data_IF_597993387281
#
_entry.id   IF_597993387281
#
_cell.length_a   1.000
_cell.length_b   1.000
_cell.length_c   1.000
_cell.angle_alpha   90.00
_cell.angle_beta   90.00
_cell.angle_gamma   90.00
#
_symmetry.space_group_name_H-M   'P 1'
#
loop_
_entity.id
_entity.type
_entity.pdbx_description
1 polymer ?
#
# COMPACT_ATOMS: atom_id res chain seq x y z
N UNK A 1 2.93 -0.77 -33.02
CA UNK A 1 2.88 0.06 -32.02
C UNK A 1 2.49 -0.55 -30.62
N UNK A 2 3.83 -0.40 -29.75
CA UNK A 2 3.76 -1.17 -28.01
C UNK A 2 2.74 -0.46 -27.81
N UNK A 3 1.15 -0.78 -27.23
CA UNK A 3 0.29 -0.71 -26.66
C UNK A 3 0.80 -0.30 -25.38
N UNK A 4 0.36 0.91 -24.44
CA UNK A 4 0.54 1.39 -23.45
C UNK A 4 -0.33 0.54 -22.20
N UNK A 5 -0.48 -0.66 -22.02
CA UNK A 5 -0.96 -1.40 -21.44
C UNK A 5 -1.42 -1.17 -19.88
N UNK A 6 -2.98 -1.00 -19.03
CA UNK A 6 -3.04 -0.50 -17.84
C UNK A 6 -2.30 -1.57 -16.56
N UNK A 7 -1.23 -1.21 -16.57
CA UNK A 7 0.05 -1.62 -15.14
C UNK A 7 -0.99 -2.05 -14.12
N UNK A 8 -0.01 -2.75 -13.07
CA UNK A 8 -0.54 -2.44 -11.67
C UNK A 8 -0.69 -1.03 -10.71
N UNK A 9 -1.31 -1.13 -9.69
CA UNK A 9 -1.80 0.31 -9.10
C UNK A 9 -0.88 0.34 -7.95
N UNK A 10 -0.04 -0.83 -7.59
CA UNK A 10 0.94 -1.18 -6.05
C UNK A 10 1.68 -0.13 -6.51
N UNK A 11 2.34 0.78 -5.65
CA UNK A 11 3.52 1.60 -5.99
C UNK A 11 4.49 0.92 -6.18
N UNK A 12 5.08 0.03 -5.60
CA UNK A 12 5.88 -0.86 -5.31
C UNK A 12 6.40 -1.59 -7.13
N UNK A 13 5.29 -1.52 -7.66
CA UNK A 13 5.32 -2.62 -9.04
C UNK A 13 5.82 -1.17 -10.05
N UNK A 14 5.28 -0.61 -9.65
CA UNK A 14 4.96 0.58 -10.70
C UNK A 14 6.66 1.36 -10.70
N UNK A 15 7.06 1.51 -9.48
CA UNK A 15 8.50 1.86 -9.47
C UNK A 15 9.73 1.27 -9.94
N UNK A 16 9.26 -0.66 -9.93
CA UNK A 16 10.15 -1.04 -10.43
C UNK A 16 9.70 -2.07 -11.88
N UNK A 17 8.72 -1.26 -12.28
CA UNK A 17 8.30 -1.33 -14.11
C UNK A 17 9.23 -0.61 -14.85
N UNK A 18 9.23 -0.81 -15.55
CA UNK A 18 10.09 -0.39 -16.92
C UNK A 18 8.76 0.92 -17.38
N UNK A 19 9.28 2.05 -17.15
CA UNK A 19 8.77 3.43 -17.71
C UNK A 19 8.26 3.55 -19.40
N UNK A 20 7.45 3.62 -19.17
CA UNK A 20 7.04 3.66 -20.88
C UNK A 20 5.56 4.46 -21.22
N UNK A 21 5.90 5.33 -22.43
CA UNK A 21 5.04 5.88 -22.58
C UNK A 21 5.03 6.51 -24.05
N UNK A 22 3.91 7.50 -24.50
CA UNK A 22 3.71 7.68 -25.15
C UNK A 22 2.95 8.95 -26.03
N UNK A 23 3.70 9.38 -27.07
CA UNK A 23 3.53 11.32 -27.06
C UNK A 23 2.06 10.96 -27.85
N UNK A 24 1.39 12.09 -27.09
CA UNK A 24 0.07 12.20 -27.90
C UNK A 24 -0.27 13.10 -28.99
N UNK A 25 0.79 14.07 -29.52
CA UNK A 25 0.71 15.24 -30.37
C UNK A 25 0.09 16.13 -29.75
N UNK A 26 0.17 16.17 -28.64
CA UNK A 26 -1.29 17.47 -27.90
C UNK A 26 0.12 18.17 -27.29
N UNK A 27 -0.19 19.80 -26.91
CA UNK A 27 0.79 20.18 -26.23
C UNK A 27 -0.21 21.37 -25.37
N UNK A 28 0.95 21.65 -24.17
CA UNK A 28 0.04 22.41 -23.28
C UNK A 28 0.95 24.00 -23.14
N UNK A 29 0.26 24.97 -22.71
CA UNK A 29 1.22 26.10 -22.57
C UNK A 29 1.83 26.68 -21.63
N UNK A 30 3.57 26.53 -21.49
CA UNK A 30 3.33 26.69 -19.84
C UNK A 30 3.32 28.10 -19.57
N UNK A 31 2.62 28.13 -18.86
CA UNK A 31 2.00 29.30 -17.81
C UNK A 31 3.05 30.66 -17.24
N UNK A 32 4.50 30.39 -17.36
CA UNK A 32 5.35 30.67 -16.89
C UNK A 32 5.94 31.43 -18.12
N UNK A 33 7.13 30.58 -18.83
CA UNK A 33 7.42 31.04 -20.08
C UNK A 33 6.41 31.17 -21.60
N UNK A 34 5.56 30.88 -21.59
CA UNK A 34 4.56 30.67 -22.95
C UNK A 34 5.19 29.51 -23.70
N UNK A 35 5.73 29.07 -23.70
CA UNK A 35 6.23 27.67 -24.52
C UNK A 35 5.37 26.87 -24.46
N UNK A 36 5.66 26.04 -25.54
CA UNK A 36 4.65 24.94 -25.86
C UNK A 36 5.40 23.62 -25.14
N UNK A 37 4.63 23.05 -24.55
CA UNK A 37 5.51 21.32 -23.61
C UNK A 37 4.51 20.42 -24.43
N UNK A 38 4.79 19.31 -24.78
CA UNK A 38 4.13 18.08 -25.49
C UNK A 38 3.81 17.22 -24.49
N UNK A 39 2.57 17.13 -24.26
CA UNK A 39 1.34 15.92 -23.59
C UNK A 39 1.95 14.86 -23.66
N UNK A 40 2.39 13.67 -22.57
CA UNK A 40 2.70 12.16 -22.76
C UNK A 40 1.99 11.61 -21.91
N UNK A 41 1.48 10.35 -22.47
CA UNK A 41 0.87 9.07 -21.91
C UNK A 41 1.87 8.46 -21.08
N UNK A 42 2.06 8.10 -19.91
CA UNK A 42 3.03 7.24 -19.05
C UNK A 42 2.43 6.76 -18.15
N UNK A 43 3.09 5.10 -17.96
CA UNK A 43 2.16 4.09 -17.22
C UNK A 43 2.88 4.80 -15.86
N UNK A 44 3.28 5.63 -15.30
CA UNK A 44 3.61 5.26 -14.11
C UNK A 44 2.85 6.80 -13.29
N UNK A 45 2.02 7.44 -14.48
CA UNK A 45 0.87 8.03 -14.26
C UNK A 45 -0.11 7.70 -13.18
N UNK A 46 -0.68 7.79 -12.05
CA UNK A 46 -1.64 7.18 -11.91
C UNK A 46 -3.23 8.14 -11.71
N UNK A 47 -4.11 7.82 -12.68
CA UNK A 47 -5.09 8.68 -12.65
C UNK A 47 -5.85 8.84 -11.17
N UNK A 48 -6.12 8.10 -10.37
CA UNK A 48 -6.45 8.12 -9.12
C UNK A 48 -5.44 8.81 -7.73
N UNK A 49 -4.67 9.40 -8.47
CA UNK A 49 -3.61 10.30 -7.47
C UNK A 49 -3.39 11.53 -7.75
N UNK A 50 -3.49 12.55 -7.00
CA UNK A 50 -3.75 14.06 -7.57
C UNK A 50 -5.00 14.12 -8.43
N UNK A 51 -4.13 14.73 -9.90
CA UNK A 51 -5.12 15.21 -10.90
C UNK A 51 -4.88 13.90 -11.89
N UNK A 52 -4.09 13.02 -11.83
CA UNK A 52 -4.21 12.24 -12.80
C UNK A 52 -2.77 12.69 -14.05
N UNK A 53 -2.52 13.90 -13.70
CA UNK A 53 -1.28 14.63 -14.77
C UNK A 53 -0.23 15.06 -13.55
N UNK A 54 1.03 15.16 -14.00
CA UNK A 54 2.79 15.39 -13.44
C UNK A 54 2.76 16.03 -14.71
N UNK A 55 4.08 17.48 -13.92
CA UNK A 55 4.58 18.06 -14.90
C UNK A 55 5.73 17.41 -14.85
N UNK A 56 6.65 17.10 -15.99
CA UNK A 56 7.89 16.78 -16.23
C UNK A 56 9.01 17.61 -16.07
N UNK A 57 9.97 17.49 -14.99
CA UNK A 57 11.26 18.21 -15.15
C UNK A 57 12.51 17.26 -14.97
N UNK A 58 13.11 16.86 -15.80
CA UNK A 58 13.82 16.08 -16.16
C UNK A 58 15.49 16.10 -15.51
N UNK A 59 15.89 17.59 -15.65
CA UNK A 59 17.29 17.53 -15.19
C UNK A 59 16.71 17.81 -13.02
N UNK A 60 15.93 17.76 -12.61
CA UNK A 60 15.78 17.15 -11.37
C UNK A 60 14.72 16.32 -10.59
N UNK A 61 14.35 15.59 -11.33
CA UNK A 61 13.64 14.43 -11.13
C UNK A 61 14.29 13.05 -11.68
N UNK A 62 14.37 11.98 -10.69
CA UNK A 62 15.49 10.36 -11.33
C UNK A 62 14.27 9.86 -11.93
N UNK A 63 13.01 10.43 -12.06
CA UNK A 63 11.81 9.15 -13.22
C UNK A 63 11.87 9.99 -14.08
N UNK A 64 11.17 11.73 -14.12
CA UNK A 64 11.54 12.79 -15.32
C UNK A 64 12.79 12.02 -16.36
N UNK A 65 13.97 12.05 -15.60
CA UNK A 65 15.21 12.05 -16.46
C UNK A 65 15.20 10.83 -16.95
N UNK A 66 15.35 9.61 -16.47
CA UNK A 66 14.81 7.91 -16.81
C UNK A 66 14.11 8.11 -18.05
N UNK A 67 12.77 8.80 -17.91
CA UNK A 67 11.65 8.54 -18.96
C UNK A 67 12.09 9.99 -20.19
N UNK A 68 12.93 10.92 -19.60
CA UNK A 68 13.45 11.73 -20.85
C UNK A 68 14.54 11.42 -21.65
N UNK A 69 15.63 10.33 -21.24
CA UNK A 69 16.48 9.68 -21.53
C UNK A 69 15.94 8.95 -22.64
N UNK A 70 15.37 8.01 -22.23
CA UNK A 70 14.61 7.01 -23.18
C UNK A 70 13.83 7.31 -24.39
N UNK A 71 13.41 8.75 -24.32
CA UNK A 71 12.35 9.02 -25.17
C UNK A 71 12.96 10.19 -25.99
N UNK A 72 14.84 10.72 -25.81
CA UNK A 72 14.99 11.72 -26.51
C UNK A 72 14.52 13.21 -26.32
N UNK A 73 13.72 13.64 -24.89
CA UNK A 73 13.33 14.66 -24.51
C UNK A 73 14.24 15.72 -24.01
N UNK A 74 14.05 16.59 -24.08
CA UNK A 74 14.87 17.84 -23.67
C UNK A 74 15.16 17.76 -21.89
N UNK A 75 16.32 18.20 -21.19
CA UNK A 75 16.64 18.02 -20.08
C UNK A 75 17.19 19.56 -19.88
N UNK A 76 16.76 20.21 -19.18
CA UNK A 76 17.04 21.40 -18.64
C UNK A 76 17.01 21.99 -17.34
N UNK A 77 18.23 22.43 -16.91
CA UNK A 77 18.85 22.58 -15.78
C UNK A 77 17.82 23.70 -15.21
N UNK A 78 17.81 23.75 -13.93
CA UNK A 78 16.42 25.06 -13.88
C UNK A 78 17.56 25.09 -12.56
N UNK A 79 17.95 24.13 -11.42
CA UNK A 79 18.81 24.23 -10.18
C UNK A 79 20.07 24.49 -10.55
N UNK A 80 20.89 25.39 -9.56
CA UNK A 80 21.93 25.31 -9.57
C UNK A 80 22.76 23.98 -8.98
N UNK A 81 23.99 23.70 -9.65
CA UNK A 81 24.78 22.57 -9.18
C UNK A 81 25.93 22.67 -8.43
N UNK A 82 26.97 21.76 -7.68
CA UNK A 82 28.13 22.17 -7.27
C UNK A 82 29.16 21.88 -8.33
N UNK A 83 29.54 22.62 -8.27
CA UNK A 83 30.99 21.89 -9.38
C UNK A 83 31.22 20.70 -8.95
N UNK A 84 32.06 19.96 -10.63
CA UNK A 84 32.30 18.62 -10.00
C UNK A 84 31.28 17.31 -10.20
N UNK A 85 29.92 18.21 -9.93
CA UNK A 85 28.76 16.70 -9.14
C UNK A 85 28.18 16.20 -10.24
N UNK A 86 28.40 16.08 -11.13
CA UNK A 86 27.97 15.26 -12.77
C UNK A 86 28.69 14.17 -12.93
N UNK A 87 30.45 14.71 -12.36
CA UNK A 87 31.84 14.28 -13.23
C UNK A 87 31.92 12.68 -12.11
N UNK A 88 31.52 13.29 -10.57
CA UNK A 88 31.96 12.60 -9.51
C UNK A 88 30.40 11.33 -9.71
N UNK A 89 29.48 12.11 -9.77
CA UNK A 89 28.20 10.78 -10.15
C UNK A 89 28.65 9.87 -10.99
N UNK A 90 29.15 10.14 -12.27
CA UNK A 90 29.59 9.51 -13.41
C UNK A 90 30.77 8.47 -12.98
N UNK A 91 31.63 9.02 -12.45
CA UNK A 91 33.05 8.12 -11.74
C UNK A 91 32.14 7.32 -10.95
N UNK A 92 31.59 7.57 -9.89
CA UNK A 92 30.82 6.40 -8.88
C UNK A 92 29.91 5.67 -9.70
N UNK A 93 28.85 5.53 -10.92
CA UNK A 93 28.64 4.73 -11.24
C UNK A 93 29.27 4.12 -12.89
N UNK A 94 30.44 3.93 -13.11
CA UNK A 94 31.29 3.64 -13.56
C UNK A 94 32.25 2.59 -12.61
N UNK A 95 32.32 3.25 -11.70
CA UNK A 95 33.21 2.09 -10.35
C UNK A 95 32.13 1.01 -9.81
N UNK A 96 31.00 1.21 -10.08
CA UNK A 96 29.68 0.11 -9.18
C UNK A 96 29.29 -0.60 -10.52
N UNK A 97 29.43 -0.82 -12.19
CA UNK A 97 29.00 -1.13 -13.07
C UNK A 97 27.57 -0.75 -12.98
N UNK A 98 27.17 0.42 -12.87
CA UNK A 98 25.74 0.58 -12.69
C UNK A 98 25.22 2.18 -13.53
N UNK A 99 24.18 2.29 -13.68
CA UNK A 99 23.18 2.96 -15.10
C UNK A 99 23.69 4.69 -14.19
N UNK A 100 23.90 5.25 -14.93
CA UNK A 100 24.07 7.03 -14.12
C UNK A 100 22.64 7.71 -14.81
N UNK A 101 22.00 8.08 -13.39
CA UNK A 101 20.99 8.92 -13.24
C UNK A 101 21.55 10.55 -13.15
N UNK A 102 21.55 11.74 -13.88
CA UNK A 102 22.16 12.72 -13.77
C UNK A 102 20.79 14.08 -13.39
N UNK A 103 19.87 13.30 -13.06
CA UNK A 103 19.00 14.24 -11.91
C UNK A 103 19.91 14.90 -10.91
N UNK A 104 19.47 16.30 -10.67
CA UNK A 104 19.77 16.96 -8.98
C UNK A 104 18.47 16.99 -8.26
N UNK A 105 18.92 16.28 -7.25
CA UNK A 105 17.17 15.99 -6.63
C UNK A 105 16.89 17.22 -5.32
N UNK A 106 18.59 17.70 -4.95
CA UNK A 106 19.21 18.26 -3.71
C UNK A 106 18.69 19.69 -3.83
N UNK A 107 18.05 20.51 -2.82
CA UNK A 107 17.69 22.02 -3.16
C UNK A 107 18.66 22.80 -2.98
N UNK A 108 18.78 24.15 -4.14
CA UNK A 108 19.36 25.04 -3.94
C UNK A 108 18.92 26.06 -4.74
N UNK A 109 19.68 26.72 -4.73
CA UNK A 109 19.07 28.46 -5.76
C UNK A 109 18.75 28.21 -7.46
N UNK A 110 17.73 28.86 -7.80
CA UNK A 110 17.65 28.91 -9.22
C UNK A 110 18.43 29.39 -9.97
N UNK A 111 18.64 28.85 -11.44
CA UNK A 111 19.30 29.68 -12.65
C UNK A 111 18.49 29.10 -14.05
N UNK A 112 18.91 29.89 -14.90
CA UNK A 112 17.93 29.44 -16.68
C UNK A 112 16.31 29.81 -16.10
N UNK A 113 16.24 30.48 -15.23
CA UNK A 113 14.63 30.48 -14.35
C UNK A 113 14.21 32.11 -14.77
N UNK A 114 14.73 33.16 -15.60
CA UNK A 114 14.70 33.96 -15.98
C UNK A 114 14.53 35.22 -14.34
N UNK A 115 13.35 36.04 -13.99
CA UNK A 115 13.08 37.07 -13.33
C UNK A 115 13.13 35.83 -11.88
N UNK A 116 13.41 34.42 -12.18
CA UNK A 116 13.70 33.76 -10.21
C UNK A 116 15.00 33.28 -10.56
N UNK A 117 16.21 33.66 -10.92
CA UNK A 117 17.21 33.20 -10.84
C UNK A 117 17.88 33.87 -9.62
N UNK A 118 18.75 33.19 -9.13
CA UNK A 118 19.28 33.34 -7.55
C UNK A 118 18.14 33.34 -6.34
N UNK A 119 17.38 32.66 -7.09
CA UNK A 119 16.19 32.46 -5.43
C UNK A 119 16.44 31.46 -5.15
N UNK A 120 15.62 30.78 -3.45
CA UNK A 120 16.21 29.66 -2.97
C UNK A 120 14.69 29.12 -3.18
N UNK A 121 14.39 27.79 -2.76
CA UNK A 121 13.33 26.99 -2.89
C UNK A 121 12.33 27.42 -2.23
N UNK A 122 12.38 28.56 -0.65
CA UNK A 122 10.89 29.04 -0.22
C UNK A 122 10.88 30.28 -1.28
N UNK A 123 11.86 30.81 -1.15
CA UNK A 123 11.59 32.52 -1.92
C UNK A 123 10.95 31.93 -3.64
N UNK A 124 11.47 31.01 -4.37
CA UNK A 124 10.95 30.75 -5.58
C UNK A 124 9.57 30.47 -5.54
N UNK A 125 9.39 29.58 -4.14
CA UNK A 125 8.05 28.84 -4.37
C UNK A 125 7.03 30.25 -4.09
N UNK A 126 7.16 30.99 -3.08
CA UNK A 126 6.01 31.98 -3.16
C UNK A 126 6.27 33.01 -3.67
N UNK A 127 7.43 33.02 -4.85
CA UNK A 127 7.71 34.09 -5.79
C UNK A 127 6.37 33.61 -6.87
N UNK A 128 7.06 32.65 -7.57
CA UNK A 128 5.82 31.63 -8.50
C UNK A 128 4.43 31.62 -8.18
N UNK A 129 4.31 31.69 -6.98
CA UNK A 129 2.99 31.47 -6.72
C UNK A 129 1.77 32.52 -6.61
N UNK A 130 2.86 33.87 -5.85
CA UNK A 130 1.91 35.41 -5.99
C UNK A 130 2.31 35.41 -7.29
N UNK A 131 2.74 35.21 -8.38
CA UNK A 131 2.54 35.47 -9.75
C UNK A 131 1.94 34.52 -10.55
N UNK A 132 1.10 33.51 -9.71
CA UNK A 132 0.34 32.51 -10.68
C UNK A 132 -1.63 32.46 -10.21
N UNK A 133 -1.04 32.24 -8.59
CA UNK A 133 -2.58 32.98 -8.66
C UNK A 133 -3.90 33.74 -8.47
N UNK A 134 -3.14 34.94 -8.68
CA UNK A 134 -4.29 36.08 -9.04
C UNK A 134 -4.38 36.08 -10.58
N UNK A 135 -4.23 35.13 -11.46
CA UNK A 135 -4.58 34.14 -12.60
C UNK A 135 -5.35 33.36 -12.37
N UNK A 136 -5.53 32.59 -11.36
CA UNK A 136 -6.05 31.17 -11.07
C UNK A 136 -5.50 30.01 -11.60
N UNK A 137 -3.87 30.10 -12.06
CA UNK A 137 -3.47 29.59 -12.73
C UNK A 137 -2.10 28.44 -11.30
N UNK A 138 -2.67 28.97 -10.30
CA UNK A 138 -1.82 27.97 -8.92
C UNK A 138 -2.93 28.25 -8.01
N UNK A 139 -2.53 27.11 -7.12
CA UNK A 139 -2.94 27.46 -5.55
C UNK A 139 -2.47 26.29 -4.66
N UNK A 140 -2.00 27.13 -3.45
CA UNK A 140 -1.34 25.80 -2.71
C UNK A 140 -2.01 24.24 -1.93
N UNK A 141 -2.00 23.56 -1.98
CA UNK A 141 -2.63 22.18 -2.09
C UNK A 141 -1.54 21.41 -1.51
N UNK A 142 -2.18 20.68 -0.08
CA UNK A 142 -1.40 19.54 0.53
C UNK A 142 -2.29 18.24 0.23
N UNK A 143 -1.32 17.28 0.46
CA UNK A 143 -1.63 16.01 -0.43
C UNK A 143 -1.09 15.08 0.55
N UNK A 144 -1.39 14.06 0.52
CA UNK A 144 -1.19 12.71 1.14
C UNK A 144 -0.81 11.73 0.39
N UNK A 145 0.25 10.90 0.65
CA UNK A 145 -0.17 9.72 -0.23
C UNK A 145 -0.62 8.40 0.59
N UNK A 146 -1.07 8.62 1.74
CA UNK A 146 -1.85 7.86 2.01
C UNK A 146 -3.26 7.63 1.61
N UNK A 147 -4.24 6.49 1.20
CA UNK A 147 -5.10 6.44 1.00
C UNK A 147 -6.28 6.38 2.16
N UNK A 148 -7.72 6.02 1.42
CA UNK A 148 -8.35 5.49 1.95
C UNK A 148 -8.72 4.16 2.31
N UNK A 149 -8.91 3.49 3.21
CA UNK A 149 -9.25 1.92 3.86
C UNK A 149 -10.37 1.45 2.83
N UNK A 150 -9.88 0.36 1.65
CA UNK A 150 -10.96 -0.06 1.08
C UNK A 150 -10.99 -1.39 1.85
N UNK A 151 -12.39 -1.25 3.00
CA UNK A 151 -12.75 -2.58 3.91
C UNK A 151 -13.30 -3.61 3.22
N UNK A 152 -13.94 -3.42 1.66
CA UNK A 152 -15.04 -4.79 1.61
C UNK A 152 -13.65 -5.82 0.85
N UNK A 153 -14.47 -6.96 0.79
CA UNK A 153 -13.63 -7.88 0.16
C UNK A 153 -14.59 -9.30 -0.27
N UNK A 154 -14.27 -9.65 -1.20
CA UNK A 154 -15.31 -10.61 -2.07
C UNK A 154 -14.51 -11.93 -1.89
N UNK A 155 -14.79 -12.34 -0.11
CA UNK A 155 -14.34 -13.58 0.61
C UNK A 155 -15.58 -13.80 1.49
N UNK A 156 -15.84 -15.19 1.84
CA UNK A 156 -16.69 -15.70 2.62
C UNK A 156 -16.31 -15.81 4.02
N UNK A 157 -15.50 -15.84 4.48
CA UNK A 157 -14.73 -16.58 5.55
C UNK A 157 -14.03 -14.55 6.02
N UNK A 158 -14.77 -14.58 7.26
CA UNK A 158 -14.69 -12.82 7.42
C UNK A 158 -16.48 -11.79 8.01
N UNK A 159 -16.32 -11.24 9.14
CA UNK A 159 -17.28 -10.58 9.20
C UNK A 159 -18.16 -10.03 8.19
N UNK A 160 -19.67 -10.51 8.05
CA UNK A 160 -20.31 -9.81 7.23
C UNK A 160 -20.56 -8.19 7.43
N UNK A 161 -20.48 -7.38 5.79
CA UNK A 161 -20.84 -5.95 6.63
C UNK A 161 -22.66 -5.20 6.58
N UNK A 162 -22.18 -5.14 7.45
CA UNK A 162 -23.92 -4.80 7.89
C UNK A 162 -24.59 -3.62 7.04
N UNK A 163 -24.89 -3.40 6.23
CA UNK A 163 -25.17 -2.92 5.27
C UNK A 163 -26.58 -3.57 3.97
N UNK A 164 -27.45 -3.20 3.37
CA UNK A 164 -28.29 -3.73 3.13
C UNK A 164 -29.02 -2.95 1.70
N UNK A 165 -28.69 -3.51 0.35
CA UNK A 165 -29.18 -3.08 -0.43
C UNK A 165 -30.47 -3.38 -1.28
N UNK A 166 -30.88 -1.71 -0.98
CA UNK A 166 -32.60 -1.78 -1.60
C UNK A 166 -32.53 -0.54 -2.85
N UNK A 167 -32.95 -1.04 -4.27
CA UNK A 167 -33.68 -0.63 -5.17
C UNK A 167 -34.38 1.03 -4.99
N UNK A 168 -34.93 1.28 -3.91
CA UNK A 168 -35.73 2.80 -3.55
C UNK A 168 -34.66 3.33 -3.01
N UNK A 169 -33.80 2.87 -1.57
CA UNK A 169 -33.26 3.49 -0.86
C UNK A 169 -32.07 3.67 -0.64
N UNK A 170 -31.19 2.86 -1.34
CA UNK A 170 -29.94 2.67 -1.52
C UNK A 170 -29.17 1.66 -0.99
N UNK A 171 -27.68 2.05 -0.55
CA UNK A 171 -27.31 1.39 0.47
C UNK A 171 -27.60 1.70 1.67
N UNK A 172 -28.23 0.87 2.84
CA UNK A 172 -28.91 1.87 4.30
C UNK A 172 -28.32 0.49 5.22
N UNK A 173 -27.67 0.66 6.25
CA UNK A 173 -27.20 0.47 7.41
C UNK A 173 -28.24 -1.14 7.84
N UNK A 174 -27.96 -1.94 8.48
CA UNK A 174 -28.68 -2.85 8.85
C UNK A 174 -28.90 -2.59 10.35
N UNK A 175 -30.29 -2.23 10.90
CA UNK A 175 -30.62 -1.98 12.47
C UNK A 175 -29.86 -2.17 13.49
N UNK A 176 -29.57 -1.20 14.79
CA UNK A 176 -28.77 -2.12 15.89
C UNK A 176 -29.47 -3.32 16.53
N UNK A 177 -30.58 -3.11 16.86
CA UNK A 177 -31.17 -4.56 17.48
C UNK A 177 -31.23 -5.58 16.57
N UNK A 178 -31.02 -5.98 15.32
CA UNK A 178 -30.64 -6.40 14.38
C UNK A 178 -29.35 -7.17 13.92
N UNK A 179 -28.41 -6.34 14.69
CA UNK A 179 -26.91 -7.10 14.77
C UNK A 179 -27.04 -8.09 15.91
N UNK A 180 -25.75 -8.72 15.90
CA UNK A 180 -24.75 -9.18 14.53
C UNK A 180 -25.35 -9.56 12.96
N UNK A 181 -25.06 -9.38 12.16
CA UNK A 181 -25.54 -10.19 10.93
C UNK A 181 -24.71 -11.35 10.82
N UNK A 182 -25.22 -12.60 11.24
CA UNK A 182 -24.35 -13.69 11.66
C UNK A 182 -23.63 -14.36 9.93
N UNK A 183 -22.45 -14.75 10.23
CA UNK A 183 -22.38 -15.56 9.01
C UNK A 183 -22.41 -16.87 8.71
N UNK A 184 -22.84 -17.41 7.66
CA UNK A 184 -23.72 -18.57 7.76
C UNK A 184 -22.30 -20.01 7.82
N UNK A 185 -21.93 -20.26 8.80
CA UNK A 185 -20.78 -21.54 8.72
C UNK A 185 -20.83 -22.66 8.46
N UNK A 186 -22.07 -23.14 7.75
CA UNK A 186 -22.49 -24.72 7.17
C UNK A 186 -22.19 -24.19 5.58
N UNK A 187 -21.15 -23.62 4.93
CA UNK A 187 -21.15 -23.42 4.01
C UNK A 187 -19.39 -24.48 3.59
N UNK A 188 -19.64 -25.15 1.88
CA UNK A 188 -18.44 -26.03 1.68
C UNK A 188 -17.94 -24.87 0.50
N UNK A 189 -17.06 -23.86 0.48
CA UNK A 189 -16.16 -22.99 -0.70
C UNK A 189 -16.02 -23.96 -1.82
N UNK A 190 -16.20 -23.63 -2.90
CA UNK A 190 -15.77 -24.45 -3.98
C UNK A 190 -14.78 -24.14 -4.92
N UNK A 191 -14.43 -22.76 -4.32
CA UNK A 191 -13.16 -21.77 -5.35
C UNK A 191 -13.69 -20.83 -6.29
N UNK A 192 -15.48 -21.04 -6.54
CA UNK A 192 -16.18 -20.20 -7.42
C UNK A 192 -15.97 -19.13 -7.22
N UNK A 193 -15.53 -18.27 -6.83
CA UNK A 193 -16.29 -17.18 -6.15
C UNK A 193 -16.75 -16.36 -4.87
N UNK A 194 -17.60 -15.27 -4.49
CA UNK A 194 -18.04 -15.67 -2.95
C UNK A 194 -19.24 -16.15 -2.75
N UNK A 195 -19.06 -17.55 -2.41
CA UNK A 195 -20.38 -18.32 -1.77
C UNK A 195 -21.65 -17.68 -1.33
N UNK A 196 -21.28 -16.30 -0.08
CA UNK A 196 -22.75 -15.59 0.08
C UNK A 196 -23.82 -15.50 -0.59
N UNK A 197 -23.66 -15.01 -1.83
CA UNK A 197 -23.98 -14.19 -2.97
C UNK A 197 -25.21 -15.85 -3.34
N UNK A 198 -24.85 -17.20 -3.12
CA UNK A 198 -25.99 -18.27 -3.86
C UNK A 198 -26.52 -19.04 -2.13
N UNK A 199 -26.81 -17.90 -1.07
CA UNK A 199 -27.45 -18.21 -0.25
C UNK A 199 -28.84 -17.80 0.01
N UNK A 200 -29.86 -17.91 -0.71
CA UNK A 200 -31.12 -17.08 -0.41
C UNK A 200 -31.32 -16.77 0.77
N UNK A 201 -31.53 -17.48 1.85
CA UNK A 201 -31.53 -17.06 3.12
C UNK A 201 -30.59 -16.10 4.03
N UNK A 202 -29.24 -15.76 3.64
CA UNK A 202 -28.28 -15.02 4.25
C UNK A 202 -29.02 -13.47 3.29
N UNK A 203 -28.93 -14.06 2.51
CA UNK A 203 -29.10 -12.73 0.76
C UNK A 203 -30.38 -12.10 0.80
N UNK A 204 -31.85 -12.49 0.92
CA UNK A 204 -32.87 -12.08 0.82
C UNK A 204 -32.85 -11.23 2.08
N UNK A 205 -33.24 -10.19 2.13
CA UNK A 205 -34.06 -9.60 3.51
C UNK A 205 -34.97 -8.38 3.28
N UNK A 206 -35.17 -7.62 3.97
CA UNK A 206 -36.54 -6.75 3.98
C UNK A 206 -35.67 -5.31 4.55
N UNK A 207 -36.05 -3.99 3.40
CA UNK A 207 -35.15 -2.73 3.97
C UNK A 207 -35.74 -2.28 5.12
N UNK A 208 -35.09 -1.79 5.86
CA UNK A 208 -35.07 -1.36 7.45
C UNK A 208 -36.26 0.08 7.27
N UNK A 209 -35.81 0.91 6.15
CA UNK A 209 -36.42 2.10 5.62
C UNK A 209 -37.93 2.36 5.50
N UNK A 210 -38.29 0.93 4.24
CA UNK A 210 -39.21 0.77 3.98
C UNK A 210 -40.24 -0.29 3.64
N UNK A 211 -39.69 -1.63 4.32
CA UNK A 211 -39.96 -2.64 3.90
C UNK A 211 -40.19 -3.38 3.06
N UNK A 212 -39.52 -2.90 1.96
CA UNK A 212 -39.41 -3.65 0.42
C UNK A 212 -38.32 -4.50 0.27
N UNK A 213 -38.54 -5.73 -0.43
CA UNK A 213 -37.45 -7.02 -0.81
C UNK A 213 -36.39 -6.03 -0.92
N UNK A 214 -34.99 -6.41 -0.02
CA UNK A 214 -33.64 -6.16 -0.38
C UNK A 214 -32.63 -6.63 -0.15
N UNK A 215 -31.62 -7.15 -0.55
CA UNK A 215 -30.93 -7.95 -0.60
C UNK A 215 -29.15 -7.38 0.52
N UNK A 216 -28.84 -8.02 1.38
CA UNK A 216 -27.88 -7.64 1.89
C UNK A 216 -26.53 -7.98 1.45
N UNK A 217 -25.36 -6.82 1.80
CA UNK A 217 -24.04 -6.60 1.27
C UNK A 217 -23.84 -8.34 1.40
N UNK A 218 -22.55 -8.58 0.39
CA UNK A 218 -22.30 -10.51 0.51
C UNK A 218 -20.81 -10.02 1.08
N UNK A 219 -20.22 -9.40 0.63
CA UNK A 219 -18.85 -8.68 0.68
C UNK A 219 -18.06 -9.18 2.38
N UNK A 220 -17.40 -9.41 3.19
CA UNK A 220 -17.12 -9.41 4.20
C UNK A 220 -15.90 -8.33 4.19
N UNK A 221 -15.84 -7.59 5.85
CA UNK A 221 -14.73 -6.79 6.09
C UNK A 221 -13.32 -7.79 5.59
N UNK A 222 -12.43 -6.68 5.90
CA UNK A 222 -11.08 -7.17 5.88
C UNK A 222 -10.64 -7.38 7.11
N UNK A 223 -9.89 -8.36 7.19
CA UNK A 223 -9.62 -9.16 8.63
C UNK A 223 -8.31 -8.19 9.48
N UNK A 224 -8.13 -6.80 8.50
CA UNK A 224 -7.75 -5.62 9.71
C UNK A 224 -7.79 -5.04 10.61
N UNK A 225 -10.09 -5.21 10.60
CA UNK A 225 -10.77 -4.64 10.64
C UNK A 225 -11.02 -4.88 12.27
N UNK A 226 -10.52 -6.14 12.54
CA UNK A 226 -10.94 -6.99 14.11
C UNK A 226 -9.37 -6.75 14.82
N UNK A 227 -8.02 -7.22 13.81
CA UNK A 227 -6.74 -6.35 14.53
C UNK A 227 -7.16 -5.37 14.84
N UNK A 228 -7.68 -4.27 14.44
CA UNK A 228 -7.54 -3.15 14.94
C UNK A 228 -7.81 -2.62 16.19
N UNK A 229 -8.60 -3.01 17.00
CA UNK A 229 -9.16 -2.89 18.48
C UNK A 229 -9.41 -3.95 19.07
N UNK A 230 -8.85 -5.44 18.97
CA UNK A 230 -8.91 -6.59 20.08
C UNK A 230 -8.04 -5.97 21.24
N UNK A 231 -6.81 -5.33 21.08
CA UNK A 231 -6.12 -4.91 22.44
C UNK A 231 -7.26 -4.28 23.50
N UNK A 232 -8.27 -3.53 22.93
CA UNK A 232 -9.29 -2.92 23.78
C UNK A 232 -10.43 -3.80 24.08
N UNK A 233 -10.69 -4.85 23.57
CA UNK A 233 -11.56 -5.67 23.70
C UNK A 233 -11.33 -6.34 25.03
N UNK A 234 -9.93 -7.18 24.81
CA UNK A 234 -9.53 -7.76 26.05
C UNK A 234 -9.93 -7.17 27.02
N UNK A 235 -9.41 -5.96 27.57
CA UNK A 235 -10.07 -5.70 28.65
C UNK A 235 -11.39 -5.67 29.44
N UNK A 236 -11.96 -6.04 28.32
CA UNK A 236 -13.61 -6.75 28.94
C UNK A 236 -13.77 -7.54 27.83
N UNK A 237 -13.81 -8.53 27.74
CA UNK A 237 -14.36 -9.57 26.78
C UNK A 237 -15.62 -10.14 26.49
N UNK A 238 -15.89 -9.93 27.73
CA UNK A 238 -17.55 -10.91 28.43
C UNK A 238 -18.66 -9.95 28.29
N UNK A 239 -18.48 -8.50 28.03
CA UNK A 239 -19.11 -7.42 27.96
C UNK A 239 -20.01 -7.45 26.61
N UNK A 240 -21.42 -7.95 27.11
CA UNK A 240 -22.35 -8.12 25.97
C UNK A 240 -23.09 -7.03 25.34
N UNK A 241 -22.87 -6.07 25.94
CA UNK A 241 -24.15 -4.83 26.02
C UNK A 241 -22.94 -3.64 24.98
N UNK A 242 -21.46 -3.94 25.03
CA UNK A 242 -20.48 -2.68 24.62
C UNK A 242 -19.41 -3.08 24.18
N UNK A 243 -19.21 -2.37 22.87
CA UNK A 243 -18.18 -3.15 22.06
C UNK A 243 -16.73 -3.22 23.09
N UNK A 244 -16.36 -2.10 24.24
CA UNK A 244 -15.69 -2.12 25.33
C UNK A 244 -16.23 -1.19 26.31
N UNK A 245 -15.82 -1.88 27.61
CA UNK A 245 -16.09 -1.28 29.09
C UNK A 245 -15.80 -0.14 29.07
N UNK A 246 -15.93 0.86 29.51
CA UNK A 246 -15.46 1.90 30.24
C UNK A 246 -14.23 1.90 31.00
N UNK A 247 -15.33 1.38 32.00
CA UNK A 247 -14.09 1.18 33.47
C UNK A 247 -13.08 0.33 33.18
N UNK A 248 -12.91 -0.73 32.73
CA UNK A 248 -12.12 -1.57 31.77
C UNK A 248 -11.06 -1.08 30.83
N UNK A 249 -11.37 -0.20 30.22
CA UNK A 249 -10.57 0.58 29.23
C UNK A 249 -9.53 1.24 29.46
N UNK A 250 -10.52 2.40 30.59
CA UNK A 250 -9.48 2.93 31.23
C UNK A 250 -9.05 2.86 32.39
N UNK A 251 -8.88 1.53 33.10
CA UNK A 251 -7.78 1.07 33.80
C UNK A 251 -6.51 0.26 33.13
N UNK A 252 -7.12 -0.19 31.62
CA UNK A 252 -6.05 -1.15 31.12
C UNK A 252 -5.15 -0.40 30.02
N UNK A 253 -6.08 0.47 29.36
CA UNK A 253 -5.20 1.20 28.06
C UNK A 253 -4.96 2.63 28.97
N UNK A 254 -3.70 2.79 27.87
CA UNK A 254 -3.23 2.43 26.67
C UNK A 254 -2.31 0.69 27.32
N UNK A 255 -2.10 0.43 26.36
CA UNK A 255 -0.71 -0.87 26.50
C UNK A 255 0.32 -0.73 26.52
N UNK A 256 1.05 -1.10 27.81
CA UNK A 256 1.65 -0.22 28.23
C UNK A 256 3.15 -1.25 27.29
N UNK A 257 3.05 -2.49 26.80
CA UNK A 257 4.35 -3.02 26.08
C UNK A 257 3.68 -3.92 24.84
N UNK A 258 3.49 -3.56 23.70
CA UNK A 258 3.18 -4.10 22.39
C UNK A 258 3.84 -4.62 21.82
N UNK A 259 3.98 -5.93 21.74
CA UNK A 259 5.36 -6.73 21.04
C UNK A 259 4.92 -7.32 19.87
N UNK A 260 5.58 -7.48 18.32
CA UNK A 260 4.95 -7.71 17.42
C UNK A 260 5.92 -7.83 16.34
N UNK A 261 5.85 -8.27 14.91
CA UNK A 261 7.03 -8.62 13.81
C UNK A 261 6.89 -7.48 12.96
N UNK A 262 8.53 -6.99 12.77
CA UNK A 262 8.40 -5.91 11.74
C UNK A 262 7.42 -5.65 10.69
N UNK A 263 6.97 -6.89 10.44
CA UNK A 263 6.11 -7.39 8.91
C UNK A 263 5.15 -6.47 9.13
N UNK A 264 4.30 -6.13 10.47
CA UNK A 264 3.27 -5.44 10.65
C UNK A 264 3.43 -3.80 11.05
N UNK A 265 4.61 -3.12 10.89
CA UNK A 265 5.07 -1.59 11.22
C UNK A 265 4.38 -0.78 10.50
N UNK A 266 4.00 -0.86 9.22
CA UNK A 266 2.53 -0.30 8.72
C UNK A 266 1.43 -0.45 8.75
N UNK A 267 0.75 -0.99 7.94
CA UNK A 267 -0.81 -1.38 7.91
C UNK A 267 -1.34 -1.47 9.37
N UNK A 268 -0.95 -2.83 9.96
CA UNK A 268 -1.57 -3.20 10.81
C UNK A 268 -1.69 -1.97 12.08
N UNK A 269 -0.49 -1.36 12.63
CA UNK A 269 -0.16 -0.74 13.72
C UNK A 269 -0.89 1.04 12.94
N UNK A 270 -0.67 1.12 11.79
CA UNK A 270 -1.56 2.45 11.59
C UNK A 270 -2.83 2.33 11.74
N UNK A 271 -3.54 1.11 11.43
CA UNK A 271 -5.23 0.94 11.54
C UNK A 271 -5.19 0.75 12.91
N UNK A 272 -4.40 -0.10 14.05
CA UNK A 272 -4.99 0.02 15.25
C UNK A 272 -4.87 1.79 16.10
N UNK A 273 -4.23 2.29 15.99
CA UNK A 273 -3.96 3.55 15.87
C UNK A 273 -5.47 4.65 15.25
N UNK A 274 -5.37 4.49 14.36
CA UNK A 274 -6.48 5.13 13.49
C UNK A 274 -8.20 4.34 14.36
N UNK A 275 -7.94 3.21 14.45
CA UNK A 275 -9.18 2.97 14.86
C UNK A 275 -9.49 3.02 17.19
N UNK A 276 -8.23 3.41 17.59
CA UNK A 276 -8.27 4.21 18.65
C UNK A 276 -9.05 5.19 18.70
N UNK A 277 -8.54 6.29 17.66
CA UNK A 277 -8.60 7.22 17.58
C UNK A 277 -10.15 7.32 17.48
N UNK A 278 -10.78 6.45 16.61
CA UNK A 278 -12.34 6.61 16.86
C UNK A 278 -12.61 6.30 17.45
N UNK A 279 -12.28 4.80 18.14
CA UNK A 279 -13.39 4.93 19.61
C UNK A 279 -12.89 6.04 20.64
N UNK A 280 -11.78 6.85 20.49
CA UNK A 280 -11.34 7.80 21.36
C UNK A 280 -12.66 8.99 21.16
N UNK A 281 -13.22 9.10 19.78
CA UNK A 281 -14.12 10.44 19.18
C UNK A 281 -15.40 9.84 19.54
N UNK A 282 -15.48 8.44 19.87
CA UNK A 282 -16.76 7.91 20.17
C UNK A 282 -16.80 7.08 21.77
N UNK A 283 -15.79 8.15 22.58
CA UNK A 283 -16.13 8.16 23.99
C UNK A 283 -15.61 6.90 24.82
N UNK A 284 -15.20 5.92 23.97
CA UNK A 284 -15.31 4.61 24.10
C UNK A 284 -13.80 4.23 25.20
N UNK A 285 -12.89 5.05 24.59
CA UNK A 285 -11.78 5.06 25.23
C UNK A 285 -11.01 6.40 25.78
N UNK A 286 -9.69 6.14 26.25
CA UNK A 286 -9.17 7.92 26.78
C UNK A 286 -7.86 7.41 25.99
N UNK A 287 -7.16 8.82 25.77
CA UNK A 287 -5.70 8.88 25.02
C UNK A 287 -6.55 8.97 23.93
N UNK A 288 -4.77 9.37 23.17
CA UNK A 288 -4.76 9.12 21.96
C UNK A 288 -4.05 8.00 21.25
N UNK A 289 -3.24 6.98 21.74
CA UNK A 289 -2.70 6.39 21.33
C UNK A 289 -2.71 5.36 21.67
N UNK A 290 -3.09 3.78 21.32
CA UNK A 290 -2.81 2.31 21.78
C UNK A 290 -2.25 2.17 22.52
N UNK A 291 -0.81 2.31 22.43
CA UNK A 291 0.74 1.55 22.53
C UNK A 291 1.77 2.47 23.01
N UNK A 292 2.13 2.61 24.79
CA UNK A 292 3.26 3.67 25.03
C UNK A 292 4.54 2.96 24.61
N UNK A 293 4.46 1.34 24.27
CA UNK A 293 5.83 1.04 23.74
C UNK A 293 5.94 0.04 22.83
N UNK A 294 6.49 -0.25 21.83
CA UNK A 294 6.35 -1.00 20.86
C UNK A 294 8.11 -1.89 20.65
N UNK A 295 7.79 -2.86 20.88
CA UNK A 295 9.27 -4.08 20.53
C UNK A 295 8.62 -4.92 19.46
N UNK A 296 9.94 -5.08 18.31
CA UNK A 296 9.94 -5.39 17.29
C UNK A 296 10.83 -6.85 17.00
N UNK A 297 10.35 -7.59 17.86
CA UNK A 297 10.96 -9.06 17.39
C UNK A 297 11.63 -9.56 16.18
N UNK A 298 13.03 -9.96 15.67
CA UNK A 298 13.28 -10.64 15.23
C UNK A 298 13.11 -11.88 14.49
N UNK A 299 13.12 -12.74 13.32
CA UNK A 299 12.29 -13.22 12.43
C UNK A 299 13.33 -14.54 13.24
N UNK A 300 12.33 -15.78 13.48
CA UNK A 300 13.05 -16.92 13.06
C UNK A 300 12.93 -17.55 11.90
N UNK A 301 13.97 -18.24 11.44
CA UNK A 301 14.60 -18.94 10.48
C UNK A 301 14.72 -19.72 10.43
N UNK A 302 14.35 -20.57 9.34
CA UNK A 302 14.50 -22.29 9.14
C UNK A 302 14.78 -22.17 7.32
N UNK A 303 15.44 -23.67 7.19
CA UNK A 303 16.45 -24.17 5.75
C UNK A 303 14.94 -24.88 5.27
N UNK A 304 14.89 -24.12 3.97
CA UNK A 304 13.31 -25.23 3.18
C UNK A 304 13.87 -26.18 2.20
N UNK A 305 13.41 -27.47 2.63
CA UNK A 305 13.38 -28.30 1.48
C UNK A 305 12.01 -28.95 0.92
N UNK A 306 12.41 -28.59 -0.34
CA UNK A 306 11.47 -28.78 -1.57
C UNK A 306 11.79 -30.08 -2.17
N UNK A 307 10.75 -30.38 -3.23
CA UNK A 307 10.85 -31.50 -4.79
C UNK A 307 10.40 -30.39 -5.66
N UNK A 308 10.64 -30.37 -7.25
CA UNK A 308 9.66 -29.76 -8.01
C UNK A 308 8.87 -30.58 -8.95
N UNK A 309 7.85 -30.93 -8.86
CA UNK A 309 7.02 -31.71 -9.30
C UNK A 309 6.87 -31.37 -11.22
N UNK A 310 6.57 -32.81 -11.94
CA UNK A 310 6.28 -32.66 -13.15
C UNK A 310 5.53 -31.43 -14.13
N UNK A 311 4.59 -31.33 -12.98
CA UNK A 311 3.66 -29.78 -13.94
C UNK A 311 4.47 -28.82 -13.05
N UNK A 312 5.48 -28.58 -12.79
CA UNK A 312 6.27 -27.08 -12.36
C UNK A 312 5.71 -26.96 -10.75
N UNK A 313 4.89 -27.41 -9.85
CA UNK A 313 4.44 -26.77 -8.79
C UNK A 313 5.64 -27.42 -7.70
N UNK A 314 5.42 -27.26 -6.68
CA UNK A 314 6.87 -27.69 -5.53
C UNK A 314 6.18 -27.73 -4.79
N UNK A 315 6.53 -29.21 -3.95
CA UNK A 315 6.28 -29.78 -2.76
C UNK A 315 7.39 -29.33 -1.67
N UNK A 316 6.82 -28.59 -0.52
CA UNK A 316 7.89 -28.44 0.57
C UNK A 316 7.57 -29.55 1.83
N UNK A 317 8.56 -30.01 2.18
CA UNK A 317 8.98 -31.16 3.35
C UNK A 317 9.21 -30.47 4.60
N UNK A 318 8.81 -30.80 5.79
CA UNK A 318 9.19 -30.37 6.88
C UNK A 318 10.73 -30.81 7.00
N UNK A 319 11.80 -30.01 8.26
CA UNK A 319 12.98 -29.96 8.29
C UNK A 319 12.96 -31.61 9.28
N UNK A 320 11.85 -31.74 9.99
CA UNK A 320 12.05 -32.79 10.74
C UNK A 320 11.65 -34.47 9.77
N UNK A 321 11.32 -34.48 8.55
CA UNK A 321 10.98 -35.51 7.65
C UNK A 321 11.94 -35.69 7.13
N UNK A 322 13.37 -34.88 7.16
CA UNK A 322 14.53 -34.88 6.36
C UNK A 322 15.96 -35.48 7.27
N UNK A 323 16.24 -36.36 6.59
CA UNK A 323 17.81 -36.67 6.91
C UNK A 323 18.84 -35.58 6.22
N UNK A 324 19.19 -34.84 7.18
CA UNK A 324 20.40 -34.10 6.68
C UNK A 324 21.77 -34.17 6.83
N UNK A 325 22.42 -34.40 6.36
CA UNK A 325 24.38 -34.24 6.39
C UNK A 325 24.34 -32.85 6.32
N UNK A 326 25.74 -32.88 6.81
CA UNK A 326 26.62 -31.51 7.30
C UNK A 326 27.75 -31.43 6.85
N UNK A 327 28.50 -30.47 6.24
CA UNK A 327 29.69 -30.23 6.25
C UNK A 327 30.55 -29.77 7.62
N UNK A 328 31.77 -30.16 7.39
CA UNK A 328 32.72 -29.21 9.06
C UNK A 328 32.45 -28.00 9.30
N UNK A 329 32.00 -27.48 8.45
CA UNK A 329 31.10 -25.92 9.17
C UNK A 329 29.95 -25.79 9.37
N UNK A 330 29.37 -26.76 9.14
CA UNK A 330 27.80 -26.94 9.39
C UNK A 330 26.53 -26.43 8.42
N UNK A 331 27.03 -26.34 7.48
CA UNK A 331 26.25 -26.33 6.17
C UNK A 331 25.77 -27.66 5.87
N UNK A 332 24.03 -27.63 5.67
CA UNK A 332 23.62 -28.47 4.91
C UNK A 332 24.33 -28.90 3.18
N UNK A 333 24.79 -30.49 3.19
CA UNK A 333 25.23 -30.77 1.91
C UNK A 333 24.20 -31.86 1.17
N UNK A 334 23.86 -32.24 2.16
CA UNK A 334 22.82 -33.18 1.21
C UNK A 334 21.55 -33.30 2.12
N UNK A 335 20.51 -33.78 1.49
CA UNK A 335 18.98 -33.75 2.32
C UNK A 335 18.45 -34.67 1.72
N UNK A 336 17.80 -35.62 2.69
CA UNK A 336 17.04 -37.22 2.23
C UNK A 336 15.54 -37.48 2.88
N UNK A 337 14.28 -37.54 2.05
CA UNK A 337 13.45 -37.28 2.74
C UNK A 337 13.32 -39.08 3.54
N UNK A 338 13.06 -38.97 4.56
CA UNK A 338 13.16 -40.11 5.51
C UNK A 338 11.49 -41.18 4.93
N UNK A 339 10.59 -40.40 4.14
CA UNK A 339 9.40 -41.61 3.87
C UNK A 339 9.70 -42.17 2.60
N UNK A 340 10.88 -41.53 1.60
CA UNK A 340 10.78 -42.71 0.56
C UNK A 340 12.38 -42.93 -0.17
N UNK A 341 13.66 -42.36 1.19
CA UNK A 341 14.85 -42.39 1.16
C UNK A 341 15.32 -41.56 -0.30
N UNK A 342 14.30 -40.78 -1.08
CA UNK A 342 14.91 -39.73 -2.25
C UNK A 342 15.69 -38.76 -1.76
N UNK A 343 16.41 -37.97 -2.62
CA UNK A 343 16.74 -36.65 -2.42
C UNK A 343 16.12 -35.38 -2.17
N UNK A 344 16.02 -34.46 -1.40
CA UNK A 344 15.33 -33.20 -1.80
C UNK A 344 16.34 -32.38 -1.88
N UNK A 345 15.75 -31.05 -2.46
CA UNK A 345 16.32 -29.29 -2.91
C UNK A 345 16.91 -28.95 -1.26
N UNK A 346 17.93 -28.91 -1.02
CA UNK A 346 18.00 -27.52 0.02
C UNK A 346 17.86 -25.98 -0.62
N UNK A 347 16.81 -25.79 -0.07
CA UNK A 347 16.27 -24.31 -0.39
C UNK A 347 17.35 -23.10 0.02
N UNK A 348 16.90 -22.29 0.50
CA UNK A 348 17.18 -20.87 0.78
C UNK A 348 16.69 -20.84 2.50
N UNK A 349 17.79 -20.20 3.49
CA UNK A 349 16.83 -19.96 4.31
C UNK A 349 16.27 -19.00 4.27
N UNK A 350 14.76 -19.17 4.66
CA UNK A 350 13.62 -18.41 4.52
C UNK A 350 13.03 -17.98 5.48
N UNK A 351 12.10 -17.26 6.06
CA UNK A 351 10.95 -16.62 7.29
C UNK A 351 10.01 -17.84 7.44
N UNK A 352 10.62 -18.49 8.33
CA UNK A 352 9.08 -19.52 8.81
C UNK A 352 7.99 -18.38 8.78
N UNK A 353 6.92 -18.48 8.61
CA UNK A 353 5.33 -17.86 8.75
C UNK A 353 4.88 -18.46 9.29
#
# INVERSE_FOLDING_TARGET
MPFVKKGSVAEADLAKAEKIGMDTGLTVTHPLTGEEVPVWVANYVLMSYGSGAVMAVPAHDERDYEFAVKYDLPIKQVINTPDGYFDELKADAKANDSEVNLAYTERNTLVNSGEFDGLDFEQAFEAMLAKLEPKELAKKKIQYRLRDWGVSRQRYWGCPIPMINCEHCGTVPVEEQDLPVVLPTDVVPDGRGNPLKNIPEFVNTTCPKCGNPAERETDTFDTFVESSWYYARFASPNDAQNMVNKSAANKWLPVDQYVGGVEHAVMHLLYARFFHKLMRDENLVTGDEPFANLMTQGMVLAGTFYRVNADGSTTYYFAEDIDIDFNERGQPIKAILKSDGQPVTIGKIEKNV
#
